data_IF_496305588101
#
_entry.id   IF_496305588101
#
_cell.length_a   1.000
_cell.length_b   1.000
_cell.length_c   1.000
_cell.angle_alpha   90.00
_cell.angle_beta   90.00
_cell.angle_gamma   90.00
#
_symmetry.space_group_name_H-M   'P 1'
#
loop_
_entity.id
_entity.type
_entity.pdbx_description
1 polymer ?
#
# COMPACT_ATOMS: atom_id res chain seq x y z
N UNK A 1 -6.01 75.98 -69.56
CA UNK A 1 -7.10 74.27 -68.94
C UNK A 1 -6.77 73.08 -69.34
N UNK A 2 -5.78 72.87 -70.29
CA UNK A 2 -5.47 71.32 -70.48
C UNK A 2 -4.27 71.34 -70.06
N UNK A 3 -3.50 71.79 -68.97
CA UNK A 3 -2.52 71.47 -67.89
C UNK A 3 -2.93 70.94 -66.49
N UNK A 4 -4.46 71.36 -66.21
CA UNK A 4 -5.09 71.12 -65.12
C UNK A 4 -5.85 69.76 -65.41
N UNK A 5 -6.07 69.54 -66.63
CA UNK A 5 -6.96 67.93 -67.04
C UNK A 5 -5.88 67.39 -66.77
N UNK A 6 -4.65 67.29 -67.42
CA UNK A 6 -3.69 66.64 -67.67
C UNK A 6 -3.15 65.89 -66.39
N UNK A 7 -2.83 66.91 -65.28
CA UNK A 7 -2.71 66.82 -63.74
C UNK A 7 -3.69 65.52 -62.75
N UNK A 8 -4.81 66.17 -63.79
CA UNK A 8 -6.40 65.43 -62.79
C UNK A 8 -6.14 63.90 -63.00
N UNK A 9 -5.79 63.67 -64.54
CA UNK A 9 -5.82 62.49 -65.06
C UNK A 9 -4.80 61.61 -64.88
N UNK A 10 -3.32 62.19 -64.54
CA UNK A 10 -2.30 61.53 -63.85
C UNK A 10 -3.05 60.99 -62.50
N UNK A 11 -3.44 61.68 -61.51
CA UNK A 11 -3.96 61.62 -59.83
C UNK A 11 -5.22 59.95 -60.00
N UNK A 12 -5.82 60.44 -61.26
CA UNK A 12 -6.64 59.45 -61.04
C UNK A 12 -6.56 57.65 -61.60
N UNK A 13 -5.28 57.92 -62.18
CA UNK A 13 -4.20 57.06 -62.60
C UNK A 13 -3.27 56.29 -61.34
N UNK A 14 -2.82 57.55 -61.19
CA UNK A 14 -2.13 56.73 -59.61
C UNK A 14 -3.46 56.43 -58.71
N UNK A 15 -4.33 56.63 -58.14
CA UNK A 15 -5.40 56.24 -57.25
C UNK A 15 -5.98 55.34 -57.97
N UNK A 16 -6.10 54.57 -59.01
CA UNK A 16 -6.55 53.28 -60.08
C UNK A 16 -5.80 52.42 -59.27
N UNK A 17 -4.36 53.07 -59.57
CA UNK A 17 -3.16 51.77 -58.99
C UNK A 17 -2.89 51.40 -57.79
N UNK A 18 -3.25 52.44 -56.80
CA UNK A 18 -3.55 51.77 -55.79
C UNK A 18 -4.62 51.12 -55.41
N UNK A 19 -5.70 51.58 -56.00
CA UNK A 19 -6.80 50.62 -55.22
C UNK A 19 -6.73 49.10 -55.97
N UNK A 20 -6.06 48.64 -57.27
CA UNK A 20 -5.87 47.91 -57.72
C UNK A 20 -4.73 46.56 -56.45
N UNK A 21 -3.89 47.41 -56.04
CA UNK A 21 -2.89 46.77 -55.21
C UNK A 21 -3.75 46.51 -53.50
N UNK A 22 -4.60 47.53 -53.09
CA UNK A 22 -5.12 47.27 -51.93
C UNK A 22 -6.63 45.95 -52.18
N UNK A 23 -7.13 46.14 -53.45
CA UNK A 23 -8.21 45.10 -53.88
C UNK A 23 -7.54 43.49 -54.05
N UNK A 24 -6.14 43.44 -54.74
CA UNK A 24 -5.59 42.08 -54.44
C UNK A 24 -4.68 41.85 -52.68
N UNK A 25 -4.71 42.70 -52.43
CA UNK A 25 -4.13 42.90 -50.68
C UNK A 25 -5.49 41.79 -49.87
N UNK A 26 -6.58 42.81 -50.61
CA UNK A 26 -7.63 42.32 -49.58
C UNK A 26 -8.14 40.44 -50.08
N UNK A 27 -7.51 40.38 -51.42
CA UNK A 27 -8.21 38.80 -51.84
C UNK A 27 -7.58 37.72 -51.29
N UNK A 28 -6.23 38.35 -51.30
CA UNK A 28 -4.94 37.37 -50.27
C UNK A 28 -5.31 37.00 -49.08
N UNK A 29 -5.86 38.43 -48.55
CA UNK A 29 -6.74 37.98 -47.14
C UNK A 29 -7.54 37.39 -47.04
N UNK A 30 -8.44 37.54 -47.66
CA UNK A 30 -9.88 36.59 -47.64
C UNK A 30 -9.72 35.39 -47.95
N UNK A 31 -8.64 35.01 -49.00
CA UNK A 31 -8.32 33.54 -49.15
C UNK A 31 -7.50 33.19 -47.84
N UNK A 32 -7.15 33.83 -47.16
CA UNK A 32 -6.25 33.41 -45.58
C UNK A 32 -7.48 32.81 -44.72
N UNK A 33 -8.59 33.88 -44.48
CA UNK A 33 -9.32 33.77 -43.80
C UNK A 33 -10.23 32.03 -44.41
N UNK A 34 -10.45 32.19 -45.36
CA UNK A 34 -11.07 30.75 -45.56
C UNK A 34 -10.06 29.34 -45.20
N UNK A 35 -9.16 29.48 -45.32
CA UNK A 35 -8.14 28.53 -44.77
C UNK A 35 -7.99 28.36 -43.99
N UNK A 36 -7.67 29.37 -42.96
CA UNK A 36 -7.90 29.32 -41.58
C UNK A 36 -9.40 28.21 -40.97
N UNK A 37 -10.36 29.00 -41.86
CA UNK A 37 -11.72 28.65 -41.76
C UNK A 37 -11.97 27.24 -41.45
N UNK A 38 -11.40 26.47 -42.58
CA UNK A 38 -10.86 24.89 -42.87
C UNK A 38 -10.20 24.68 -42.18
N UNK A 39 -9.10 25.03 -41.10
CA UNK A 39 -7.90 24.61 -40.77
C UNK A 39 -8.79 24.31 -39.24
N UNK A 40 -9.57 25.78 -39.35
CA UNK A 40 -10.37 25.28 -37.54
C UNK A 40 -11.05 24.06 -37.76
N UNK A 41 -11.99 23.81 -38.56
CA UNK A 41 -13.15 22.80 -38.64
C UNK A 41 -12.48 21.86 -38.75
N UNK A 42 -11.63 21.26 -39.46
CA UNK A 42 -10.80 20.47 -38.97
C UNK A 42 -9.89 19.88 -37.86
N UNK A 43 -9.69 20.98 -37.06
CA UNK A 43 -9.01 20.55 -35.70
C UNK A 43 -9.85 20.39 -34.43
N UNK A 44 -11.00 21.33 -34.40
CA UNK A 44 -12.76 20.88 -33.94
C UNK A 44 -13.26 19.40 -34.16
N UNK A 45 -13.08 18.96 -35.72
CA UNK A 45 -13.53 17.73 -35.59
C UNK A 45 -12.56 16.14 -35.26
N UNK A 46 -11.12 16.47 -35.16
CA UNK A 46 -10.54 15.85 -34.49
C UNK A 46 -10.54 15.96 -32.88
N UNK A 47 -10.21 16.76 -32.54
CA UNK A 47 -10.66 17.26 -30.73
C UNK A 47 -11.99 16.29 -30.25
N UNK A 48 -13.47 16.54 -31.17
CA UNK A 48 -14.87 15.96 -31.14
C UNK A 48 -14.33 14.07 -31.28
N UNK A 49 -13.86 13.70 -31.78
CA UNK A 49 -13.22 12.60 -32.33
C UNK A 49 -12.38 12.01 -30.94
N UNK A 50 -11.71 12.93 -30.44
CA UNK A 50 -10.97 12.06 -29.67
C UNK A 50 -11.58 12.68 -28.26
N UNK A 51 -12.39 13.18 -27.75
CA UNK A 51 -12.94 13.61 -27.17
C UNK A 51 -14.07 12.14 -26.97
N UNK A 52 -14.64 11.92 -27.71
CA UNK A 52 -15.33 10.63 -27.71
C UNK A 52 -14.68 9.62 -27.73
N UNK A 53 -13.25 9.12 -28.38
CA UNK A 53 -12.81 8.42 -28.06
C UNK A 53 -12.44 7.98 -26.35
N UNK A 54 -11.89 9.16 -25.57
CA UNK A 54 -11.71 10.00 -24.42
C UNK A 54 -12.61 8.97 -23.25
N UNK A 55 -14.26 9.12 -23.73
CA UNK A 55 -15.33 8.98 -23.25
C UNK A 55 -16.11 7.33 -23.31
N UNK A 56 -15.17 6.96 -23.63
CA UNK A 56 -15.09 4.98 -24.11
C UNK A 56 -14.65 4.48 -23.88
N UNK A 57 -13.26 4.57 -23.07
CA UNK A 57 -12.60 4.07 -22.13
C UNK A 57 -13.13 3.19 -20.85
N UNK A 58 -13.43 1.84 -21.11
CA UNK A 58 -14.28 1.09 -20.19
C UNK A 58 -12.91 0.60 -19.48
N UNK A 59 -11.76 1.20 -18.56
CA UNK A 59 -10.65 0.94 -17.83
C UNK A 59 -10.98 1.40 -16.46
N UNK A 60 -12.27 2.17 -15.87
CA UNK A 60 -12.49 2.26 -14.54
C UNK A 60 -13.22 1.41 -14.33
N UNK A 61 -13.59 0.39 -14.77
CA UNK A 61 -14.79 -0.47 -14.33
C UNK A 61 -14.09 -1.83 -13.78
N UNK A 62 -12.75 -2.12 -14.59
CA UNK A 62 -11.81 -3.31 -14.05
C UNK A 62 -11.04 -2.79 -13.02
N UNK A 63 -10.51 -1.36 -13.23
CA UNK A 63 -9.60 -0.83 -12.15
C UNK A 63 -10.78 -0.80 -10.59
N UNK A 64 -11.57 -0.30 -10.39
CA UNK A 64 -12.73 -0.08 -9.60
C UNK A 64 -12.81 -1.88 -9.01
N UNK A 65 -13.13 -2.15 -9.64
CA UNK A 65 -13.38 -4.00 -9.14
C UNK A 65 -11.94 -4.53 -8.78
N UNK A 66 -11.18 -4.08 -9.12
CA UNK A 66 -10.13 -4.67 -8.50
C UNK A 66 -9.79 -4.29 -7.61
N UNK A 67 -9.71 -2.74 -7.12
CA UNK A 67 -9.64 -2.08 -6.15
C UNK A 67 -10.63 -2.50 -5.31
N UNK A 68 -11.88 -3.10 -5.32
CA UNK A 68 -12.85 -3.75 -4.31
C UNK A 68 -12.25 -4.62 -4.05
N UNK A 69 -11.67 -5.96 -4.89
CA UNK A 69 -11.00 -7.00 -4.96
C UNK A 69 -10.62 -7.24 -3.43
N UNK A 70 -9.00 -6.55 -4.03
CA UNK A 70 -7.51 -5.96 -3.20
C UNK A 70 -8.54 -5.84 -1.69
N UNK A 71 -9.12 -4.81 -1.25
CA UNK A 71 -9.40 -4.34 -0.22
C UNK A 71 -10.21 -5.12 0.34
N UNK A 72 -11.14 -5.58 -0.43
CA UNK A 72 -11.81 -7.34 0.28
C UNK A 72 -11.06 -8.36 1.00
N UNK A 73 -9.90 -8.39 0.27
CA UNK A 73 -8.69 -9.27 0.25
C UNK A 73 -8.34 -8.92 1.22
N UNK A 74 -7.68 -7.82 1.67
CA UNK A 74 -6.96 -7.41 2.90
C UNK A 74 -7.90 -7.48 3.85
N UNK A 75 -9.49 -7.19 4.32
CA UNK A 75 -10.13 -7.46 4.92
C UNK A 75 -10.55 -8.92 5.35
N UNK A 76 -10.20 -9.62 4.74
CA UNK A 76 -10.44 -11.26 4.65
C UNK A 76 -9.08 -11.50 5.20
N UNK A 77 -7.97 -10.81 5.14
CA UNK A 77 -6.40 -11.39 5.86
C UNK A 77 -6.02 -10.80 6.53
N UNK A 78 -6.68 -9.61 7.21
CA UNK A 78 -7.10 -9.24 8.55
C UNK A 78 -8.11 -9.79 9.41
N UNK A 79 -8.61 -9.88 9.19
CA UNK A 79 -9.64 -11.43 9.48
C UNK A 79 -9.23 -12.32 9.71
N UNK A 80 -8.99 -12.99 9.19
CA UNK A 80 -8.26 -14.18 9.52
C UNK A 80 -6.95 -14.18 10.05
N UNK A 81 -6.51 -13.42 10.19
CA UNK A 81 -5.51 -12.96 10.98
C UNK A 81 -5.81 -12.65 12.67
N UNK A 82 -6.62 -11.76 12.54
CA UNK A 82 -7.85 -11.82 14.19
C UNK A 82 -8.33 -13.13 14.49
N UNK A 83 -8.87 -13.90 13.78
CA UNK A 83 -9.29 -15.33 14.00
C UNK A 83 -8.47 -16.40 14.44
N UNK A 84 -7.26 -16.30 13.74
CA UNK A 84 -5.82 -16.65 14.40
C UNK A 84 -5.12 -16.67 15.62
N UNK A 85 -5.52 -15.16 16.16
CA UNK A 85 -5.59 -14.70 17.21
C UNK A 85 -6.73 -15.70 18.49
N UNK A 86 -8.10 -16.08 17.61
CA UNK A 86 -8.64 -16.69 18.75
C UNK A 86 -8.75 -18.02 18.91
N UNK A 87 -7.96 -18.74 19.64
CA UNK A 87 -7.63 -19.51 20.46
C UNK A 87 -8.23 -20.83 20.32
N UNK A 88 -7.59 -21.89 19.79
CA UNK A 88 -7.89 -23.15 19.37
C UNK A 88 -6.37 -24.30 19.55
N UNK A 89 -5.31 -23.49 18.81
CA UNK A 89 -4.30 -24.30 18.63
C UNK A 89 -2.89 -23.37 19.30
N UNK A 90 -2.50 -24.70 19.63
CA UNK A 90 -0.84 -24.69 20.46
C UNK A 90 -0.34 -24.85 19.64
N UNK A 91 0.82 -23.88 18.56
CA UNK A 91 2.48 -23.97 18.72
C UNK A 91 3.00 -25.35 19.38
N UNK A 92 3.55 -25.92 18.82
CA UNK A 92 4.46 -27.33 19.34
C UNK A 92 5.75 -26.96 18.44
N UNK A 93 5.76 -26.18 17.44
CA UNK A 93 7.10 -26.44 16.36
C UNK A 93 7.68 -25.05 16.47
N UNK A 94 6.91 -23.35 16.79
CA UNK A 94 7.71 -22.47 16.76
C UNK A 94 7.76 -22.04 17.79
N UNK A 95 9.05 -20.67 18.35
CA UNK A 95 8.17 -19.57 19.29
C UNK A 95 7.92 -18.54 18.75
N UNK A 96 7.65 -17.94 17.32
CA UNK A 96 8.05 -16.70 16.73
C UNK A 96 6.74 -15.77 17.52
N UNK A 97 6.46 -14.63 17.30
CA UNK A 97 5.95 -13.42 17.35
C UNK A 97 4.81 -13.72 16.96
N UNK A 98 3.65 -13.77 18.13
CA UNK A 98 2.32 -14.29 17.50
C UNK A 98 2.03 -15.25 17.87
N UNK A 99 2.76 -16.48 18.15
CA UNK A 99 2.72 -17.88 18.57
C UNK A 99 2.12 -17.59 19.99
N UNK A 100 0.71 -18.88 19.41
CA UNK A 100 0.20 -19.31 20.96
C UNK A 100 1.00 -20.36 21.23
N UNK A 101 1.76 -20.51 22.46
CA UNK A 101 2.54 -21.51 22.94
C UNK A 101 2.33 -22.07 24.44
N UNK A 102 2.37 -23.24 24.70
CA UNK A 102 2.25 -23.82 26.15
C UNK A 102 3.50 -23.15 26.96
N UNK A 103 3.20 -23.03 28.15
CA UNK A 103 4.18 -22.46 29.12
C UNK A 103 4.14 -23.95 30.24
N UNK A 104 5.16 -23.95 30.50
CA UNK A 104 5.15 -25.38 32.28
C UNK A 104 6.43 -24.91 32.48
N UNK A 105 6.12 -25.59 33.46
CA UNK A 105 7.12 -25.49 35.19
C UNK A 105 8.41 -26.35 34.96
N UNK A 106 9.39 -26.45 34.95
CA UNK A 106 10.49 -27.33 33.96
C UNK A 106 10.91 -27.76 36.11
N UNK A 107 11.02 -28.93 36.21
CA UNK A 107 11.55 -29.29 37.47
C UNK A 107 13.50 -29.37 37.72
N UNK A 108 13.34 -29.85 36.31
CA UNK A 108 15.05 -29.88 35.86
C UNK A 108 15.66 -28.04 36.08
N UNK A 109 14.95 -27.71 35.39
CA UNK A 109 15.76 -25.75 35.66
C UNK A 109 15.83 -25.04 36.27
N UNK A 110 14.34 -25.39 36.99
CA UNK A 110 14.02 -24.89 37.93
C UNK A 110 13.02 -23.34 37.10
N UNK A 111 12.69 -23.25 36.42
CA UNK A 111 12.27 -22.34 35.36
C UNK A 111 10.82 -22.58 34.65
N UNK A 112 10.40 -21.60 34.43
CA UNK A 112 8.88 -21.35 33.18
C UNK A 112 9.78 -21.63 32.03
N UNK A 113 9.29 -22.91 31.16
CA UNK A 113 10.13 -23.26 30.08
C UNK A 113 8.77 -23.29 28.81
N UNK A 114 9.17 -22.65 27.58
CA UNK A 114 7.99 -22.99 26.68
C UNK A 114 8.30 -24.83 26.13
N UNK A 115 7.32 -25.40 26.45
CA UNK A 115 6.98 -26.10 24.97
C UNK A 115 6.97 -26.23 24.04
N UNK A 116 7.86 -27.38 23.42
CA UNK A 116 8.31 -27.52 22.05
C UNK A 116 8.45 -28.88 21.25
N UNK A 117 8.94 -29.47 20.38
CA UNK A 117 8.93 -30.62 19.95
C UNK A 117 10.05 -30.48 19.32
N UNK A 118 10.72 -29.69 18.64
CA UNK A 118 12.53 -29.62 18.56
C UNK A 118 13.44 -29.57 19.17
N UNK A 119 13.15 -29.67 20.49
CA UNK A 119 14.10 -29.84 21.54
C UNK A 119 15.41 -28.90 21.75
N UNK A 120 15.02 -27.84 21.52
CA UNK A 120 15.63 -26.55 22.15
C UNK A 120 14.85 -25.83 23.18
N UNK A 121 15.90 -25.38 24.21
CA UNK A 121 15.87 -24.96 25.00
C UNK A 121 14.99 -23.58 25.19
N UNK A 122 13.86 -22.90 25.61
CA UNK A 122 12.93 -22.18 25.22
C UNK A 122 12.40 -22.08 27.00
N UNK A 123 12.78 -20.31 27.22
CA UNK A 123 12.63 -20.12 28.72
C UNK A 123 11.67 -19.16 28.72
N UNK A 124 11.06 -18.61 29.44
CA UNK A 124 10.15 -18.05 29.68
C UNK A 124 10.31 -16.65 30.52
N UNK A 125 10.54 -15.52 30.10
CA UNK A 125 11.42 -14.07 30.48
C UNK A 125 10.62 -13.85 31.73
N UNK A 126 11.42 -13.23 33.20
CA UNK A 126 10.68 -13.14 34.49
C UNK A 126 9.69 -12.02 34.32
N UNK A 127 9.48 -10.92 33.10
CA UNK A 127 8.61 -9.60 33.30
C UNK A 127 6.96 -10.51 32.70
N UNK A 128 6.89 -11.95 32.28
CA UNK A 128 5.67 -12.46 31.71
C UNK A 128 5.15 -13.30 32.68
N UNK A 129 5.63 -13.68 33.92
CA UNK A 129 5.26 -14.42 34.96
C UNK A 129 4.26 -13.90 36.02
N UNK A 130 4.57 -12.55 35.97
CA UNK A 130 3.43 -12.13 36.88
C UNK A 130 1.72 -11.60 35.87
N UNK A 131 1.98 -11.25 34.60
CA UNK A 131 1.31 -11.29 33.80
C UNK A 131 0.25 -12.28 33.33
N UNK A 132 1.33 -13.54 33.15
CA UNK A 132 0.51 -14.56 33.06
C UNK A 132 -0.12 -15.26 34.76
N UNK A 133 0.29 -14.84 35.28
CA UNK A 133 -0.46 -15.26 36.83
C UNK A 133 0.17 -16.45 37.27
N UNK A 134 1.30 -16.96 36.60
CA UNK A 134 2.17 -18.01 37.05
C UNK A 134 2.56 -17.88 38.73
N UNK A 135 2.73 -19.12 39.28
CA UNK A 135 3.15 -19.12 40.50
C UNK A 135 3.34 -20.32 40.46
N UNK A 136 4.18 -20.94 41.81
CA UNK A 136 4.24 -22.52 42.38
C UNK A 136 3.52 -23.21 42.32
N UNK A 137 2.08 -22.95 42.60
CA UNK A 137 1.01 -23.74 42.45
C UNK A 137 0.25 -23.42 41.06
N UNK A 138 0.34 -22.72 40.28
CA UNK A 138 0.12 -22.54 38.70
C UNK A 138 1.18 -22.98 37.85
N UNK A 139 1.31 -24.28 38.15
CA UNK A 139 2.76 -24.58 37.11
C UNK A 139 2.63 -24.77 35.63
N UNK A 140 1.87 -24.31 35.00
CA UNK A 140 1.43 -24.38 33.58
C UNK A 140 0.60 -22.97 32.80
N UNK A 141 0.24 -22.73 31.55
CA UNK A 141 -0.85 -21.95 31.33
C UNK A 141 -0.02 -21.69 29.83
N UNK A 142 -1.11 -21.00 29.38
CA UNK A 142 -0.83 -21.04 27.57
C UNK A 142 -0.91 -19.19 27.49
N UNK A 143 0.15 -19.13 26.06
CA UNK A 143 0.29 -17.44 26.33
C UNK A 143 0.51 -17.00 24.86
N UNK A 144 0.69 -15.72 24.51
CA UNK A 144 1.01 -15.36 22.91
C UNK A 144 2.42 -15.10 23.08
N UNK A 145 3.44 -15.39 22.25
CA UNK A 145 4.57 -15.09 22.51
C UNK A 145 4.52 -13.41 21.79
N UNK A 146 5.27 -12.39 22.57
CA UNK A 146 5.44 -11.17 21.88
C UNK A 146 6.62 -10.56 21.19
N UNK A 147 7.41 -11.36 21.87
CA UNK A 147 9.18 -11.08 21.70
C UNK A 147 10.22 -12.17 21.66
N UNK A 148 11.42 -12.01 21.52
CA UNK A 148 11.88 -13.12 21.87
C UNK A 148 13.88 -12.85 21.38
N UNK A 149 14.24 -13.66 22.09
CA UNK A 149 16.11 -13.15 22.27
C UNK A 149 16.68 -14.26 22.52
N UNK A 150 17.97 -14.41 21.53
CA UNK A 150 18.82 -15.88 21.59
C UNK A 150 19.96 -15.51 22.76
N UNK A 151 20.06 -16.36 23.49
CA UNK A 151 21.05 -16.64 24.61
C UNK A 151 21.92 -17.15 24.44
N UNK A 152 23.40 -16.95 25.37
CA UNK A 152 24.26 -18.28 25.65
C UNK A 152 24.49 -18.30 26.44
N UNK A 153 24.75 -19.50 27.41
CA UNK A 153 25.26 -19.32 28.94
C UNK A 153 26.88 -19.07 28.20
N UNK A 154 27.37 -18.75 29.75
CA UNK A 154 28.72 -17.95 29.55
C UNK A 154 29.84 -18.89 30.88
N UNK A 155 28.47 -19.16 31.80
CA UNK A 155 29.39 -19.76 32.54
C UNK A 155 28.28 -21.36 33.31
N UNK A 156 29.04 -22.39 34.08
CA UNK A 156 28.84 -23.93 34.21
C UNK A 156 27.59 -23.70 35.25
N UNK A 157 28.03 -22.38 36.12
CA UNK A 157 26.64 -22.19 37.24
C UNK A 157 25.55 -21.20 36.57
N UNK A 158 24.95 -21.45 35.95
CA UNK A 158 24.03 -20.32 35.50
C UNK A 158 22.36 -20.63 36.44
N UNK A 159 21.59 -19.81 36.18
CA UNK A 159 20.48 -19.52 36.60
C UNK A 159 19.59 -20.88 35.47
N UNK A 160 20.01 -21.17 34.55
CA UNK A 160 18.78 -21.97 33.68
C UNK A 160 19.31 -23.30 33.77
N UNK A 161 20.75 -23.52 34.68
CA UNK A 161 21.01 -25.14 34.65
C UNK A 161 21.50 -25.71 33.62
N UNK A 162 21.62 -24.82 32.37
CA UNK A 162 22.51 -25.56 31.47
C UNK A 162 23.85 -25.98 31.59
N UNK A 163 24.30 -26.88 30.67
CA UNK A 163 25.71 -26.22 30.26
C UNK A 163 26.64 -25.42 29.67
N UNK A 164 27.43 -24.83 29.92
CA UNK A 164 28.30 -23.98 29.42
C UNK A 164 28.15 -23.83 27.75
N UNK A 165 27.53 -22.75 26.95
CA UNK A 165 27.73 -22.54 25.76
C UNK A 165 26.58 -23.01 25.30
N UNK A 166 25.65 -23.83 25.97
CA UNK A 166 24.31 -24.28 25.34
C UNK A 166 23.49 -22.67 24.78
N UNK A 167 22.96 -23.02 23.67
CA UNK A 167 22.40 -22.13 23.34
C UNK A 167 20.87 -22.18 23.49
N UNK A 168 19.69 -21.36 23.90
CA UNK A 168 18.91 -21.04 24.12
C UNK A 168 17.97 -19.76 23.83
N UNK A 169 16.43 -19.76 23.89
CA UNK A 169 15.85 -18.81 23.42
C UNK A 169 15.18 -18.35 25.06
N UNK A 170 15.06 -16.92 25.14
CA UNK A 170 14.49 -16.22 26.02
C UNK A 170 13.26 -15.40 25.43
N UNK A 171 12.09 -15.84 26.06
CA UNK A 171 10.65 -15.19 25.37
C UNK A 171 9.84 -14.83 26.00
N UNK A 172 8.92 -13.37 25.52
CA UNK A 172 8.37 -12.75 26.26
C UNK A 172 7.07 -13.23 25.49
N UNK A 173 5.72 -13.52 26.62
CA UNK A 173 5.02 -14.28 26.20
C UNK A 173 3.68 -12.84 27.14
N UNK A 174 2.82 -13.02 26.60
CA UNK A 174 1.25 -12.14 26.99
C UNK A 174 0.09 -13.42 27.45
N UNK A 175 -0.84 -13.04 28.48
CA UNK A 175 -1.91 -13.90 28.39
C UNK A 175 -2.71 -13.80 27.40
N UNK A 176 -3.04 -14.75 26.68
CA UNK A 176 -4.28 -14.95 25.78
C UNK A 176 -6.01 -14.34 26.04
N UNK A 177 -5.99 -13.76 25.11
CA UNK A 177 -7.32 -13.09 25.41
C UNK A 177 -8.69 -14.32 24.91
N UNK A 178 -9.22 -14.70 26.08
CA UNK A 178 -9.93 -15.91 25.90
C UNK A 178 -11.23 -15.28 25.66
N UNK A 179 -11.86 -15.06 24.58
CA UNK A 179 -13.60 -14.80 24.02
C UNK A 179 -13.86 -15.39 24.59
N UNK A 180 -14.54 -16.00 25.65
CA UNK A 180 -15.85 -16.81 26.11
C UNK A 180 -16.77 -16.61 25.03
N UNK A 181 -16.76 -17.30 23.67
CA UNK A 181 -18.45 -16.94 22.97
C UNK A 181 -19.39 -17.56 24.02
N UNK A 182 -19.78 -16.95 24.49
CA UNK A 182 -21.16 -17.35 25.64
C UNK A 182 -21.90 -17.69 24.52
N UNK A 183 -22.29 -19.15 24.15
CA UNK A 183 -22.95 -19.99 23.60
C UNK A 183 -24.23 -20.05 24.72
N UNK A 184 -25.34 -19.23 24.65
CA UNK A 184 -26.33 -19.56 25.59
C UNK A 184 -27.36 -20.36 24.84
#
# INVERSE_FOLDING_TARGET
KDRAIDKLTQEIEELKSRKLKSDDEKRDLETKIEDLGCQNEKLESEINYNQRIGEDCSEDEDLTSLQMENTRLKELLSKRMSDNYSCGKISVTSTDIGDCVMIVWSQETQQYIIYNEKGYYAFLHTDSIQSLGLSEEKRFTTGIVVDGEYCVTRRSNNRFRLPTGTRFRRVKCKPMDIRRSNTN
#
